data_IF_111091741444
#
_entry.id   IF_111091741444
#
_cell.length_a   1.000
_cell.length_b   1.000
_cell.length_c   1.000
_cell.angle_alpha   90.00
_cell.angle_beta   90.00
_cell.angle_gamma   90.00
#
_symmetry.space_group_name_H-M   'P 1'
#
loop_
_entity.id
_entity.type
_entity.pdbx_description
1 polymer ?
#
# COMPACT_ATOMS: atom_id res chain seq x y z
N UNK A 1 -15.95 -32.11 -9.65
CA UNK A 1 -14.84 -32.10 -8.54
C UNK A 1 -14.58 -30.58 -9.08
N UNK A 2 -14.74 -29.21 -7.81
CA UNK A 2 -14.43 -27.87 -7.67
C UNK A 2 -13.43 -27.56 -6.77
N UNK A 3 -12.32 -27.24 -7.24
CA UNK A 3 -11.17 -27.00 -6.43
C UNK A 3 -11.32 -25.81 -5.42
N UNK A 4 -11.97 -25.03 -5.72
CA UNK A 4 -12.57 -23.92 -4.89
C UNK A 4 -13.02 -24.53 -4.11
N UNK A 5 -13.97 -25.33 -4.11
CA UNK A 5 -14.39 -25.44 -2.77
C UNK A 5 -13.47 -26.93 -1.73
N UNK A 6 -12.23 -27.13 -2.36
CA UNK A 6 -11.29 -27.38 -1.79
C UNK A 6 -10.49 -25.94 -0.68
N UNK A 7 -10.20 -25.70 -1.34
CA UNK A 7 -9.61 -24.02 -0.58
C UNK A 7 -9.58 -24.18 0.57
N UNK A 8 -10.60 -24.25 1.60
CA UNK A 8 -10.89 -23.86 2.92
C UNK A 8 -9.94 -25.20 3.56
N UNK A 9 -9.52 -26.27 3.12
CA UNK A 9 -8.97 -27.77 3.87
C UNK A 9 -7.90 -27.74 3.22
N UNK A 10 -7.10 -27.01 2.48
CA UNK A 10 -6.07 -26.56 1.66
C UNK A 10 -4.81 -26.54 3.44
N UNK A 11 -3.83 -26.90 3.24
CA UNK A 11 -2.86 -26.52 4.09
C UNK A 11 -1.97 -25.31 3.08
N UNK A 12 -1.14 -24.22 4.13
CA UNK A 12 -0.09 -23.24 3.71
C UNK A 12 0.94 -23.86 1.99
N UNK A 13 1.11 -25.11 2.00
CA UNK A 13 1.93 -25.39 1.70
C UNK A 13 1.21 -25.81 0.02
N UNK A 14 0.09 -26.41 0.30
CA UNK A 14 -0.82 -26.74 -1.17
C UNK A 14 -1.82 -24.80 -1.17
N UNK A 15 -1.85 -24.38 -0.95
CA UNK A 15 -2.09 -23.03 -1.52
C UNK A 15 -1.18 -22.27 -2.15
N UNK A 16 -0.08 -22.35 -1.33
CA UNK A 16 0.93 -21.93 -1.65
C UNK A 16 1.27 -22.30 -3.33
N UNK A 17 1.34 -23.61 -3.31
CA UNK A 17 1.53 -24.43 -4.92
C UNK A 17 0.40 -23.68 -5.92
N UNK A 18 -0.91 -23.68 -5.43
CA UNK A 18 -2.08 -23.25 -6.32
C UNK A 18 -2.22 -22.27 -6.38
N UNK A 19 -1.39 -21.18 -5.53
CA UNK A 19 -1.26 -19.87 -6.41
C UNK A 19 -0.31 -20.01 -7.78
N UNK A 20 0.92 -20.49 -6.97
CA UNK A 20 2.11 -20.45 -8.02
C UNK A 20 1.52 -20.95 -9.22
N UNK A 21 0.61 -22.12 -9.49
CA UNK A 21 -0.25 -22.28 -10.51
C UNK A 21 -0.94 -21.21 -11.74
N UNK A 22 -1.38 -20.98 -10.74
CA UNK A 22 -2.24 -19.65 -11.09
C UNK A 22 -1.54 -18.68 -11.88
N UNK A 23 -0.55 -18.02 -10.98
CA UNK A 23 0.55 -17.08 -11.31
C UNK A 23 0.97 -17.30 -12.60
N UNK A 24 1.65 -18.81 -13.00
CA UNK A 24 1.66 -19.04 -14.29
C UNK A 24 0.93 -19.63 -15.11
N UNK A 25 -0.45 -19.06 -14.87
CA UNK A 25 -1.32 -19.30 -16.07
C UNK A 25 -1.71 -20.44 -16.11
N UNK A 26 -1.11 -21.69 -15.72
CA UNK A 26 -1.74 -23.42 -15.62
C UNK A 26 -3.19 -23.97 -15.39
N UNK A 27 -3.40 -22.77 -14.37
CA UNK A 27 -5.09 -23.08 -13.79
C UNK A 27 -5.65 -21.31 -13.69
N UNK A 28 -6.81 -21.37 -14.44
CA UNK A 28 -7.96 -20.61 -14.25
C UNK A 28 -8.89 -20.29 -13.51
N UNK A 29 -7.85 -19.70 -12.31
CA UNK A 29 -8.83 -19.31 -10.60
C UNK A 29 -8.33 -18.22 -10.19
N UNK A 30 -8.91 -17.60 -10.05
CA UNK A 30 -9.05 -16.32 -9.53
C UNK A 30 -7.66 -16.48 -7.91
N UNK A 31 -6.67 -15.87 -8.36
CA UNK A 31 -5.92 -15.72 -6.84
C UNK A 31 -6.55 -15.33 -5.44
N UNK A 32 -7.48 -14.31 -6.08
CA UNK A 32 -8.14 -13.72 -4.68
C UNK A 32 -8.93 -14.70 -3.70
N UNK A 33 -9.59 -15.73 -4.49
CA UNK A 33 -9.88 -16.56 -3.83
C UNK A 33 -9.64 -17.58 -2.65
N UNK A 34 -7.98 -17.56 -3.05
CA UNK A 34 -7.15 -18.37 -2.06
C UNK A 34 -6.76 -17.02 -0.57
N UNK A 35 -6.52 -15.90 -0.82
CA UNK A 35 -6.31 -15.23 0.35
C UNK A 35 -6.59 -15.01 1.44
N UNK A 36 -7.99 -15.36 1.92
CA UNK A 36 -8.48 -15.44 3.10
C UNK A 36 -7.93 -16.69 3.72
N UNK A 37 -7.17 -17.56 3.17
CA UNK A 37 -6.69 -18.54 3.68
C UNK A 37 -5.57 -18.78 3.50
N UNK A 38 -4.64 -17.89 3.17
CA UNK A 38 -3.15 -17.67 3.20
C UNK A 38 -2.78 -17.06 4.14
N UNK A 39 -1.55 -17.37 4.60
CA UNK A 39 -0.89 -16.63 5.76
C UNK A 39 -0.24 -15.24 5.15
N UNK A 40 0.01 -14.42 6.36
CA UNK A 40 0.50 -13.21 5.46
C UNK A 40 1.96 -13.67 4.91
N UNK A 41 2.42 -14.50 5.08
CA UNK A 41 4.43 -14.27 4.84
C UNK A 41 4.03 -15.16 3.20
N UNK A 42 2.77 -15.74 2.65
CA UNK A 42 2.87 -16.76 1.63
C UNK A 42 1.98 -15.22 0.88
N UNK A 43 1.42 -14.11 1.07
CA UNK A 43 0.82 -13.26 0.60
C UNK A 43 2.16 -12.00 0.05
N UNK A 44 2.66 -12.17 0.66
CA UNK A 44 4.16 -10.83 0.73
C UNK A 44 5.04 -11.41 -0.33
N UNK A 45 5.27 -13.02 -0.32
CA UNK A 45 5.84 -13.47 -1.30
C UNK A 45 5.07 -13.74 -2.94
N UNK A 46 3.73 -13.97 -2.90
CA UNK A 46 2.68 -13.13 -4.16
C UNK A 46 3.20 -11.33 -4.69
N UNK A 47 3.18 -11.13 -3.81
CA UNK A 47 3.14 -9.38 -3.67
C UNK A 47 4.66 -8.88 -4.03
N UNK A 48 5.68 -10.06 -3.54
CA UNK A 48 7.05 -9.68 -4.26
C UNK A 48 7.29 -9.89 -5.66
N UNK A 49 6.83 -11.35 -6.13
CA UNK A 49 7.08 -11.84 -7.42
C UNK A 49 5.80 -11.09 -8.02
N UNK A 50 4.71 -9.81 -8.01
CA UNK A 50 4.53 -9.23 -8.66
C UNK A 50 5.06 -8.02 -9.09
N UNK A 51 5.75 -7.61 -7.91
CA UNK A 51 6.61 -5.90 -7.88
C UNK A 51 7.89 -6.19 -8.83
N UNK A 52 8.17 -7.37 -8.76
CA UNK A 52 9.57 -8.22 -9.67
C UNK A 52 8.85 -8.38 -11.19
N UNK A 53 7.83 -8.43 -11.79
CA UNK A 53 7.31 -8.70 -12.64
C UNK A 53 6.42 -8.16 -13.02
N UNK A 54 6.08 -6.92 -13.71
CA UNK A 54 4.83 -6.18 -14.31
C UNK A 54 4.05 -7.31 -14.82
N UNK A 55 4.52 -7.99 -16.16
CA UNK A 55 3.75 -8.72 -16.67
C UNK A 55 2.49 -9.15 -15.88
N UNK A 56 3.00 -9.78 -15.04
CA UNK A 56 1.89 -10.36 -14.09
C UNK A 56 1.03 -9.61 -12.67
N UNK A 57 1.29 -8.59 -12.84
CA UNK A 57 0.81 -7.59 -12.08
C UNK A 57 -0.47 -6.75 -13.04
N UNK A 58 -0.90 -7.30 -14.73
CA UNK A 58 -2.28 -7.27 -14.91
C UNK A 58 -3.29 -8.52 -15.06
N UNK A 59 -3.11 -9.10 -14.05
CA UNK A 59 -3.56 -10.82 -13.97
C UNK A 59 -3.98 -10.62 -12.59
N UNK A 60 -3.48 -9.85 -11.45
CA UNK A 60 -3.94 -9.66 -10.11
C UNK A 60 -4.11 -8.53 -9.95
N UNK A 61 -5.31 -8.73 -8.93
CA UNK A 61 -5.98 -6.96 -8.61
C UNK A 61 -5.23 -6.97 -7.08
N UNK A 62 -4.42 -5.55 -7.72
CA UNK A 62 -3.41 -5.84 -6.03
C UNK A 62 -4.05 -5.40 -5.16
N UNK A 63 -5.14 -4.63 -5.28
CA UNK A 63 -5.96 -4.24 -3.92
C UNK A 63 -7.06 -5.12 -2.90
N UNK A 64 -6.74 -6.44 -3.62
CA UNK A 64 -7.56 -7.02 -2.95
C UNK A 64 -6.59 -8.18 -2.33
N UNK A 65 -5.11 -7.49 -2.65
CA UNK A 65 -3.85 -8.36 -1.33
C UNK A 65 -3.49 -7.64 -0.61
N UNK A 66 -3.82 -5.99 -0.60
CA UNK A 66 -3.30 -5.53 0.64
C UNK A 66 -4.40 -5.55 2.22
N UNK A 67 -5.62 -6.52 2.25
CA UNK A 67 -6.11 -6.64 3.63
C UNK A 67 -5.21 -7.86 4.25
N UNK A 68 -4.67 -8.42 3.52
CA UNK A 68 -3.78 -9.86 3.63
C UNK A 68 -1.97 -9.83 3.79
N UNK A 69 -1.43 -8.65 3.07
CA UNK A 69 -0.31 -8.70 3.00
C UNK A 69 0.15 -7.73 4.59
N UNK A 70 1.73 -7.54 4.48
CA UNK A 70 2.06 -7.18 6.00
C UNK A 70 1.77 -5.97 5.74
N UNK A 71 2.09 -5.04 6.82
CA UNK A 71 2.71 -3.57 6.77
C UNK A 71 3.39 -2.98 6.16
N UNK A 72 4.45 -4.06 6.37
CA UNK A 72 6.29 -3.52 5.53
C UNK A 72 6.12 -3.85 4.34
N UNK A 73 4.81 -4.21 4.16
CA UNK A 73 5.13 -5.13 2.73
C UNK A 73 4.30 -3.70 1.41
N UNK A 74 3.37 -3.50 2.45
CA UNK A 74 2.07 -2.36 1.77
C UNK A 74 2.84 -1.12 1.53
N UNK A 75 4.09 -0.74 2.88
CA UNK A 75 4.47 0.49 3.23
C UNK A 75 5.72 0.72 2.17
N UNK A 76 6.33 -0.67 1.68
CA UNK A 76 7.52 -0.66 0.39
C UNK A 76 6.66 -0.40 -1.03
N UNK A 77 5.76 -0.98 -1.19
CA UNK A 77 5.08 -0.65 -2.66
C UNK A 77 4.30 0.93 -2.76
N UNK A 78 3.55 1.13 -1.31
CA UNK A 78 3.01 2.48 -1.71
C UNK A 78 3.92 3.23 -1.65
N UNK A 79 5.17 3.31 -0.59
CA UNK A 79 6.75 4.63 -0.96
C UNK A 79 6.95 5.00 -2.54
N UNK A 80 7.06 2.97 -2.80
CA UNK A 80 8.20 2.87 -4.39
C UNK A 80 6.54 3.94 -5.35
N UNK A 81 5.46 3.93 -5.15
CA UNK A 81 4.71 4.16 -5.76
C UNK A 81 4.61 5.80 -5.65
N UNK A 82 4.39 6.55 -4.28
CA UNK A 82 4.94 7.85 -4.39
C UNK A 82 5.83 8.47 -4.62
N UNK A 83 7.03 7.79 -4.39
CA UNK A 83 8.21 8.05 -5.25
C UNK A 83 7.92 8.30 -7.07
N UNK A 84 7.20 7.44 -7.34
CA UNK A 84 6.90 7.35 -8.64
C UNK A 84 6.28 8.13 -9.29
N UNK A 85 5.82 9.44 -8.40
CA UNK A 85 4.26 10.02 -8.76
C UNK A 85 2.75 9.33 -9.09
N UNK A 86 3.39 8.11 -8.38
CA UNK A 86 1.56 7.26 -8.46
C UNK A 86 1.45 6.87 -7.16
N UNK A 87 0.26 7.79 -6.41
CA UNK A 87 0.20 7.27 -5.22
C UNK A 87 -1.31 6.13 -5.64
N UNK A 88 -0.95 5.00 -4.73
CA UNK A 88 -2.12 3.98 -4.73
C UNK A 88 -3.03 4.22 -3.67
N UNK A 89 -3.76 4.68 -4.13
CA UNK A 89 -5.08 5.49 -3.08
C UNK A 89 -5.83 4.07 -2.09
N UNK A 90 -5.37 3.03 -3.27
CA UNK A 90 -6.12 1.63 -2.56
C UNK A 90 -5.72 0.91 -1.47
N UNK A 91 -4.52 1.18 -1.13
CA UNK A 91 -3.00 0.84 -0.17
C UNK A 91 -3.54 1.47 0.84
N UNK A 92 -3.84 2.97 0.95
CA UNK A 92 -3.98 3.82 2.14
C UNK A 92 -4.14 3.24 3.39
N UNK A 93 -5.84 2.09 3.25
CA UNK A 93 -6.11 2.10 4.70
C UNK A 93 -5.21 0.84 5.10
N UNK A 94 -4.25 0.12 4.72
CA UNK A 94 -3.40 -0.57 4.87
C UNK A 94 -1.77 -0.63 5.01
N UNK A 95 -1.69 0.83 4.93
CA UNK A 95 -0.60 1.30 5.35
C UNK A 95 -0.10 2.13 6.71
N UNK A 96 1.19 1.53 7.14
CA UNK A 96 1.33 1.37 8.45
C UNK A 96 1.53 3.33 8.97
N UNK A 97 1.20 3.57 10.20
CA UNK A 97 0.91 4.95 10.60
C UNK A 97 2.60 5.70 10.81
N UNK A 98 4.02 4.58 10.77
CA UNK A 98 4.99 4.82 10.87
C UNK A 98 5.66 5.53 9.29
N UNK A 99 4.89 4.69 8.12
CA UNK A 99 5.11 5.18 7.02
C UNK A 99 4.45 6.52 6.85
N UNK A 100 2.97 6.78 6.97
CA UNK A 100 2.50 7.85 6.96
C UNK A 100 3.84 9.14 7.31
N UNK A 101 3.31 9.26 8.71
CA UNK A 101 4.15 10.10 9.36
C UNK A 101 5.33 10.28 8.56
N UNK A 102 6.67 9.44 8.46
CA UNK A 102 7.84 9.73 7.28
C UNK A 102 7.64 10.44 6.32
N UNK A 103 5.83 10.31 5.90
CA UNK A 103 5.88 11.22 4.24
C UNK A 103 5.29 12.62 5.25
N UNK A 104 4.52 12.42 5.61
CA UNK A 104 4.06 14.07 6.58
C UNK A 104 5.45 14.97 6.62
N UNK A 105 6.47 13.94 7.35
CA UNK A 105 8.09 15.05 7.93
C UNK A 105 8.37 14.79 6.60
N UNK A 106 8.73 14.05 5.24
CA UNK A 106 9.26 14.63 3.94
C UNK A 106 8.30 15.67 3.29
N UNK A 107 7.07 15.97 3.29
CA UNK A 107 6.13 16.71 3.08
C UNK A 107 6.48 18.33 3.75
N UNK A 108 6.55 18.39 4.83
CA UNK A 108 6.90 19.37 5.76
C UNK A 108 8.50 20.02 5.57
N UNK A 109 9.50 19.29 5.50
CA UNK A 109 10.57 19.40 5.14
C UNK A 109 11.26 19.77 4.24
N UNK A 110 10.23 19.44 2.56
CA UNK A 110 10.88 19.42 1.42
C UNK A 110 9.57 20.01 0.52
N UNK A 111 9.82 21.22 0.62
CA UNK A 111 8.75 22.28 -0.74
C UNK A 111 9.16 21.61 -1.89
N UNK A 112 9.75 20.83 -2.26
CA UNK A 112 9.99 19.99 -3.63
C UNK A 112 8.89 18.71 -3.87
N UNK A 113 9.09 18.03 -2.90
CA UNK A 113 7.81 16.88 -2.56
C UNK A 113 6.40 17.31 -3.06
N UNK A 114 6.12 16.55 -4.23
CA UNK A 114 5.11 16.94 -5.01
C UNK A 114 4.46 15.20 -4.81
N UNK A 115 3.47 15.54 -4.13
CA UNK A 115 2.26 14.19 -3.81
C UNK A 115 0.96 14.51 -3.01
N UNK A 116 -0.20 14.53 -3.16
CA UNK A 116 -1.58 14.87 -2.91
C UNK A 116 -1.17 14.54 -1.18
N UNK A 117 -0.67 15.00 -0.42
CA UNK A 117 -1.01 15.26 0.61
C UNK A 117 -2.92 14.67 1.34
N UNK A 118 -3.10 15.52 0.98
CA UNK A 118 -4.57 15.65 1.44
C UNK A 118 -5.25 14.37 0.96
N UNK A 119 -4.81 13.37 0.52
CA UNK A 119 -5.48 12.06 0.29
C UNK A 119 -4.78 11.39 1.68
N UNK A 120 -4.31 11.65 2.41
CA UNK A 120 -3.63 10.98 3.59
C UNK A 120 -4.42 11.20 4.82
N UNK A 121 -5.26 12.47 5.01
CA UNK A 121 -6.10 13.26 5.97
C UNK A 121 -6.54 12.10 6.52
N UNK A 122 -7.13 11.69 6.22
CA UNK A 122 -8.35 10.53 6.83
C UNK A 122 -7.70 9.18 7.37
N UNK A 123 -6.12 8.90 7.10
CA UNK A 123 -5.43 7.77 8.41
C UNK A 123 -4.41 8.48 8.71
N UNK A 124 -4.29 10.00 8.93
CA UNK A 124 -3.12 10.46 9.38
C UNK A 124 -3.77 10.77 11.32
N UNK A 125 -2.92 10.72 12.40
CA UNK A 125 -3.20 10.63 13.48
C UNK A 125 -3.00 12.32 13.73
N UNK A 126 -3.59 12.90 14.97
CA UNK A 126 -3.77 13.79 15.42
C UNK A 126 -2.23 14.73 15.84
N UNK A 127 -1.31 13.55 15.71
CA UNK A 127 -0.21 14.60 15.38
C UNK A 127 0.28 15.00 13.89
N UNK A 128 0.38 14.29 12.78
CA UNK A 128 0.74 14.30 11.69
C UNK A 128 -0.59 15.99 11.36
N UNK A 129 -1.43 15.62 11.16
CA UNK A 129 -2.87 16.50 10.95
C UNK A 129 -1.80 18.17 11.79
N UNK A 130 -1.64 18.05 13.26
CA UNK A 130 -1.37 19.30 13.66
C UNK A 130 0.35 20.01 13.43
N UNK A 131 0.77 18.73 12.68
CA UNK A 131 2.60 19.16 12.14
C UNK A 131 2.06 19.92 10.60
N UNK A 132 0.76 19.31 10.22
CA UNK A 132 0.72 20.24 8.73
C UNK A 132 -0.25 21.22 9.05
N UNK A 133 -0.76 21.60 10.02
CA UNK A 133 -1.51 22.87 10.10
C UNK A 133 -0.72 23.75 10.13
N UNK A 134 0.61 23.40 11.79
CA UNK A 134 1.27 24.54 11.76
C UNK A 134 2.35 24.85 10.69
N UNK A 135 2.88 23.95 10.19
CA UNK A 135 3.63 24.40 8.78
C UNK A 135 2.95 25.22 7.69
N UNK A 136 1.45 25.17 7.44
CA UNK A 136 0.70 25.62 6.58
C UNK A 136 0.89 27.36 7.43
N UNK A 137 0.42 27.39 8.50
CA UNK A 137 0.46 28.57 9.22
C UNK A 137 1.98 29.50 9.23
N UNK A 138 2.71 28.75 9.66
CA UNK A 138 4.24 29.34 9.10
C UNK A 138 4.54 30.04 8.13
N UNK A 139 4.20 29.24 6.75
CA UNK A 139 4.72 28.95 5.59
C UNK A 139 3.33 30.42 4.73
N UNK A 140 2.57 30.64 5.90
CA UNK A 140 1.56 31.41 5.05
C UNK A 140 0.88 32.52 5.86
N UNK A 141 2.01 33.01 7.51
CA UNK A 141 2.63 34.16 8.47
C UNK A 141 3.45 35.34 7.34
N UNK A 142 2.09 36.22 7.38
CA UNK A 142 2.68 37.91 6.72
C UNK A 142 3.36 38.72 7.89
N UNK A 143 4.81 39.16 7.63
CA UNK A 143 5.67 39.79 8.36
C UNK A 143 4.90 40.81 8.65
N UNK A 144 4.42 41.49 9.63
CA UNK A 144 3.95 42.77 9.59
C UNK A 144 4.69 43.84 9.17
N UNK A 145 4.03 44.14 8.00
CA UNK A 145 4.82 45.48 7.20
C UNK A 145 4.90 47.09 8.14
N UNK A 146 6.22 46.84 8.46
CA UNK A 146 7.03 48.03 9.20
C UNK A 146 5.70 49.24 8.88
N UNK A 147 5.01 49.58 9.70
CA UNK A 147 4.83 50.94 9.57
C UNK A 147 5.34 52.19 9.72
N UNK A 148 6.23 52.84 8.52
CA UNK A 148 6.51 53.75 8.30
C UNK A 148 6.23 55.07 8.39
#
# INVERSE_FOLDING_TARGET
MRIENMIPFLNSKDLGELAQSILKGELDINLTTLLPFMDEADVDKICLQLSENPQLMNKVNMSALYPFASEEYVDKIFLAGVRNGKMENSALPFVSDECLHKLVEEYVQNDSVNFEIDKLYPFLDDEDITLLFKTYIEKHKKTPTEQQ
#
